data_IF_076134099239
#
_entry.id   IF_076134099239
#
_cell.length_a   1.000
_cell.length_b   1.000
_cell.length_c   1.000
_cell.angle_alpha   90.00
_cell.angle_beta   90.00
_cell.angle_gamma   90.00
#
_symmetry.space_group_name_H-M   'P 1'
#
loop_
_entity.id
_entity.type
_entity.pdbx_description
1 polymer ?
#
# COMPACT_ATOMS: atom_id res chain seq x y z
N UNK A 1 47.38 -32.83 -16.35
CA UNK A 1 46.07 -33.25 -15.86
C UNK A 1 45.58 -31.46 -15.27
N UNK A 2 44.94 -30.74 -15.72
CA UNK A 2 44.52 -29.36 -15.15
C UNK A 2 43.53 -29.17 -14.19
N UNK A 3 43.79 -28.91 -12.98
CA UNK A 3 42.47 -28.91 -11.83
C UNK A 3 41.59 -28.08 -12.77
N UNK A 4 39.92 -28.79 -11.62
CA UNK A 4 38.95 -27.72 -12.16
C UNK A 4 38.71 -26.67 -11.34
N UNK A 5 38.55 -25.31 -11.75
CA UNK A 5 38.30 -24.11 -11.08
C UNK A 5 37.00 -24.56 -10.66
N UNK A 6 36.23 -24.15 -9.41
CA UNK A 6 35.32 -24.14 -8.66
C UNK A 6 34.47 -22.58 -8.70
N UNK A 7 34.04 -22.47 -9.75
CA UNK A 7 32.83 -21.16 -9.50
C UNK A 7 32.04 -21.70 -8.63
N UNK A 8 32.38 -21.02 -7.69
CA UNK A 8 31.48 -20.82 -6.48
C UNK A 8 30.34 -19.74 -6.98
N UNK A 9 28.83 -19.94 -6.96
CA UNK A 9 27.69 -19.76 -7.31
C UNK A 9 27.65 -19.16 -5.74
N UNK A 10 27.46 -17.55 -5.60
CA UNK A 10 27.33 -16.82 -4.39
C UNK A 10 25.60 -17.29 -4.27
N UNK A 11 25.75 -17.80 -2.83
CA UNK A 11 24.59 -17.97 -2.35
C UNK A 11 23.94 -16.48 -1.93
N UNK A 12 23.12 -15.99 -3.39
CA UNK A 12 22.44 -14.92 -2.40
C UNK A 12 21.22 -15.25 -1.38
N UNK A 13 21.67 -15.00 -0.11
CA UNK A 13 20.47 -14.51 0.56
C UNK A 13 19.35 -14.43 0.19
N UNK A 14 18.37 -14.96 0.50
CA UNK A 14 16.89 -14.16 0.25
C UNK A 14 16.64 -13.02 0.65
N UNK A 15 16.56 -11.86 -0.16
CA UNK A 15 16.50 -10.49 -0.06
C UNK A 15 15.09 -10.40 0.67
N UNK A 16 14.53 -9.91 1.27
CA UNK A 16 13.48 -9.55 2.26
C UNK A 16 12.49 -8.74 1.24
N UNK A 17 11.16 -9.61 0.79
CA UNK A 17 10.39 -9.16 0.32
C UNK A 17 10.54 -7.16 0.04
N UNK A 18 10.68 -6.56 -0.62
CA UNK A 18 10.64 -5.43 -0.82
C UNK A 18 9.92 -5.06 -2.09
N UNK A 19 9.13 -3.39 -2.20
CA UNK A 19 8.82 -2.62 -3.11
C UNK A 19 9.86 -2.82 -4.25
N UNK A 20 9.71 -2.69 -5.29
CA UNK A 20 10.33 -1.72 -6.59
C UNK A 20 10.84 -0.27 -6.20
N UNK A 21 11.91 -0.47 -5.72
CA UNK A 21 13.02 0.82 -5.70
C UNK A 21 12.10 2.09 -7.06
N UNK A 22 12.07 1.71 -8.37
CA UNK A 22 11.24 2.59 -9.23
C UNK A 22 10.07 2.80 -9.38
N UNK A 23 9.01 1.75 -8.60
CA UNK A 23 7.74 2.58 -8.39
C UNK A 23 7.57 3.27 -6.83
N UNK A 24 8.15 3.61 -5.96
CA UNK A 24 8.43 4.24 -4.73
C UNK A 24 8.96 5.81 -5.05
N UNK A 25 10.25 5.40 -6.28
CA UNK A 25 10.83 7.04 -6.71
C UNK A 25 10.00 7.37 -7.50
N UNK A 26 8.77 6.52 -8.57
CA UNK A 26 8.07 7.21 -9.26
C UNK A 26 6.73 7.83 -8.92
N UNK A 27 5.95 6.75 -7.61
CA UNK A 27 5.25 7.40 -6.65
C UNK A 27 5.56 9.12 -5.93
N UNK A 28 6.77 8.78 -5.35
CA UNK A 28 7.23 9.78 -4.60
C UNK A 28 7.44 11.19 -5.52
N UNK A 29 7.86 11.44 -6.58
CA UNK A 29 8.27 12.10 -7.00
C UNK A 29 7.40 12.77 -7.85
N UNK A 30 6.24 12.05 -8.45
CA UNK A 30 4.48 12.65 -8.55
C UNK A 30 4.13 13.29 -7.56
N UNK A 31 4.33 12.92 -6.17
CA UNK A 31 3.69 14.17 -5.52
C UNK A 31 4.43 15.14 -5.12
N UNK A 32 5.59 14.68 -4.88
CA UNK A 32 7.08 15.94 -4.63
C UNK A 32 6.91 17.32 -5.49
N UNK A 33 6.70 16.59 -6.98
CA UNK A 33 6.80 17.98 -7.46
C UNK A 33 8.01 18.61 -7.64
N UNK A 34 9.35 18.60 -7.39
CA UNK A 34 10.55 19.27 -7.34
C UNK A 34 11.77 18.06 -7.15
N UNK A 35 13.07 18.39 -7.67
CA UNK A 35 13.97 17.54 -7.72
C UNK A 35 14.27 17.14 -6.31
N UNK A 36 14.47 15.68 -6.54
CA UNK A 36 15.23 14.81 -4.82
C UNK A 36 16.38 14.43 -5.30
N UNK A 37 17.09 14.49 -4.45
CA UNK A 37 18.60 13.72 -4.21
C UNK A 37 18.61 12.26 -4.19
N UNK A 38 19.60 11.19 -4.89
CA UNK A 38 20.07 10.11 -4.92
C UNK A 38 19.56 9.54 -3.37
N UNK A 39 20.17 10.64 -2.42
CA UNK A 39 20.18 9.48 -1.20
C UNK A 39 19.00 9.84 0.00
N UNK A 40 18.28 10.94 -0.79
CA UNK A 40 16.88 11.14 -0.46
C UNK A 40 15.68 10.04 -0.57
N UNK A 41 15.99 9.61 -1.99
CA UNK A 41 15.49 8.59 -2.25
C UNK A 41 15.69 7.08 -1.33
N UNK A 42 17.04 7.16 -0.40
CA UNK A 42 17.09 5.57 -0.04
C UNK A 42 16.52 5.84 0.92
N UNK A 43 16.67 6.99 1.91
CA UNK A 43 15.97 6.99 2.97
C UNK A 43 14.06 6.88 2.97
N UNK A 44 13.62 7.27 1.65
CA UNK A 44 12.07 7.03 1.54
C UNK A 44 12.19 5.75 1.00
N UNK A 45 12.56 4.48 0.77
CA UNK A 45 12.86 3.71 0.49
C UNK A 45 12.57 2.83 1.85
N UNK A 46 13.98 3.08 2.31
CA UNK A 46 14.10 2.53 4.15
C UNK A 46 12.25 3.27 5.26
N UNK A 47 11.81 3.90 4.83
CA UNK A 47 10.95 4.62 5.30
C UNK A 47 9.86 3.93 4.94
N UNK A 48 9.28 3.50 3.97
CA UNK A 48 8.44 3.02 2.84
C UNK A 48 8.23 1.38 3.56
N UNK A 49 9.55 0.38 3.86
CA UNK A 49 9.64 -0.57 4.77
C UNK A 49 9.28 -0.68 6.18
N UNK A 50 9.96 0.30 6.66
CA UNK A 50 9.31 0.09 7.75
C UNK A 50 7.72 1.19 8.39
N UNK A 51 7.22 1.10 7.59
CA UNK A 51 5.95 1.59 7.30
C UNK A 51 4.65 0.42 7.13
N UNK A 52 5.77 -0.28 5.91
CA UNK A 52 4.93 -1.92 6.12
C UNK A 52 4.82 -2.66 7.15
N UNK A 53 6.00 -2.84 7.73
CA UNK A 53 6.65 -3.36 8.96
C UNK A 53 5.15 -3.06 10.06
N UNK A 54 5.16 -1.63 10.25
CA UNK A 54 4.32 -1.21 11.02
C UNK A 54 2.94 -1.43 10.86
N UNK A 55 2.51 -1.08 9.70
CA UNK A 55 1.09 -1.38 9.21
C UNK A 55 0.82 -2.69 9.33
N UNK A 56 1.36 -4.00 8.79
CA UNK A 56 1.40 -5.20 9.17
C UNK A 56 1.65 -5.78 10.94
N UNK A 57 1.90 -4.66 11.54
CA UNK A 57 1.61 -5.03 13.08
C UNK A 57 0.24 -4.64 14.06
N UNK A 58 0.26 -3.20 13.01
CA UNK A 58 -1.29 -2.72 12.92
C UNK A 58 -2.85 -3.41 13.13
N UNK A 59 -2.82 -4.14 11.62
CA UNK A 59 -3.34 -5.00 10.95
C UNK A 59 -3.43 -6.26 12.05
N UNK A 60 -2.86 -7.06 12.24
CA UNK A 60 -2.84 -8.21 13.09
C UNK A 60 -3.47 -7.94 14.35
N UNK A 61 -2.86 -6.59 15.16
CA UNK A 61 -3.66 -6.52 16.33
C UNK A 61 -5.19 -5.85 16.06
N UNK A 62 -5.70 -5.42 15.00
CA UNK A 62 -7.17 -5.14 14.64
C UNK A 62 -7.89 -6.59 14.91
N UNK A 63 -7.23 -7.53 13.87
CA UNK A 63 -7.74 -8.54 13.16
C UNK A 63 -7.72 -9.89 14.52
N UNK A 64 -6.36 -9.73 15.38
CA UNK A 64 -6.64 -10.56 16.82
C UNK A 64 -7.85 -9.89 17.69
N UNK A 65 -8.18 -8.74 17.62
CA UNK A 65 -8.83 -7.81 18.46
C UNK A 65 -10.56 -8.16 18.06
N UNK A 66 -10.96 -8.32 17.01
CA UNK A 66 -12.06 -8.90 16.25
C UNK A 66 -11.95 -10.01 16.29
N UNK A 67 -10.75 -11.21 16.90
CA UNK A 67 -11.11 -12.57 16.81
C UNK A 67 -11.17 -13.50 15.48
N UNK A 68 -10.76 -12.57 14.56
CA UNK A 68 -10.29 -13.02 13.46
C UNK A 68 -8.95 -13.50 12.84
N UNK A 69 -8.50 -14.16 12.02
CA UNK A 69 -7.35 -14.17 11.74
C UNK A 69 -7.17 -13.96 10.06
N UNK A 70 -7.97 -13.17 8.78
CA UNK A 70 -7.98 -12.65 7.93
C UNK A 70 -8.37 -11.20 8.23
N UNK A 71 -7.50 -10.23 7.86
CA UNK A 71 -7.79 -9.02 7.40
C UNK A 71 -8.72 -8.79 6.58
N UNK A 72 -9.85 -7.97 7.08
CA UNK A 72 -11.20 -7.53 6.30
C UNK A 72 -10.59 -6.04 6.32
N UNK A 73 -11.64 -5.39 4.88
CA UNK A 73 -11.89 -4.11 4.64
C UNK A 73 -11.84 -2.82 6.04
N UNK A 74 -12.95 -3.37 6.75
CA UNK A 74 -12.97 -2.98 7.69
C UNK A 74 -11.64 -2.38 8.92
N UNK A 75 -11.12 -3.15 8.84
CA UNK A 75 -9.48 -3.18 9.41
C UNK A 75 -8.79 -2.02 8.87
N UNK A 76 -8.81 -2.35 7.83
CA UNK A 76 -7.99 -1.15 6.74
C UNK A 76 -9.04 -0.04 7.15
N UNK A 77 -10.45 0.31 7.01
CA UNK A 77 -11.07 1.31 7.39
C UNK A 77 -10.27 2.20 8.32
N UNK A 78 -10.18 1.37 9.20
CA UNK A 78 -9.82 1.51 11.03
C UNK A 78 -8.39 2.15 11.12
N UNK A 79 -7.53 1.64 10.48
CA UNK A 79 -6.17 2.11 10.35
C UNK A 79 -6.16 3.20 9.53
N UNK A 80 -6.67 3.30 8.51
CA UNK A 80 -6.69 4.68 7.82
C UNK A 80 -7.47 5.88 8.55
N UNK A 81 -8.54 5.71 9.45
CA UNK A 81 -9.21 6.39 10.39
C UNK A 81 -7.79 6.93 11.51
N UNK A 82 -7.54 5.98 12.35
CA UNK A 82 -6.57 6.20 13.38
C UNK A 82 -5.25 7.18 12.49
N UNK A 83 -4.54 6.98 10.82
CA UNK A 83 -4.04 7.70 10.23
C UNK A 83 -4.25 9.36 9.94
N UNK A 84 -5.36 9.75 10.35
CA UNK A 84 -6.34 10.98 9.84
C UNK A 84 -6.45 10.85 8.58
N UNK A 85 -6.54 10.06 7.80
CA UNK A 85 -7.13 10.03 6.50
C UNK A 85 -8.07 9.53 5.69
N UNK A 86 -8.98 8.91 6.58
CA UNK A 86 -9.91 8.55 6.35
C UNK A 86 -11.10 9.30 7.58
N UNK A 87 -12.29 9.93 7.41
CA UNK A 87 -12.67 11.64 8.45
C UNK A 87 -14.01 11.33 7.93
N UNK A 88 -14.83 11.65 8.57
CA UNK A 88 -16.32 12.53 7.94
C UNK A 88 -16.89 12.99 7.00
N UNK A 89 -15.62 13.79 6.69
CA UNK A 89 -15.58 14.41 5.43
C UNK A 89 -15.42 14.28 4.37
N UNK A 90 -14.24 12.88 4.43
CA UNK A 90 -13.06 12.51 3.58
C UNK A 90 -13.12 10.76 3.63
N UNK A 91 -14.26 9.87 3.32
CA UNK A 91 -14.97 8.48 3.53
C UNK A 91 -13.72 7.71 2.56
N UNK A 92 -13.69 6.80 2.75
CA UNK A 92 -12.90 5.49 2.39
C UNK A 92 -13.55 5.71 0.96
N UNK A 93 -14.28 5.56 0.31
CA UNK A 93 -14.74 5.27 -0.99
C UNK A 93 -14.37 6.78 -1.88
N UNK A 94 -14.41 7.81 -1.21
CA UNK A 94 -13.62 8.95 -2.03
C UNK A 94 -12.15 8.89 -2.00
N UNK A 95 -11.46 8.75 -1.27
CA UNK A 95 -10.01 8.27 -1.30
C UNK A 95 -9.77 7.45 -2.57
N UNK A 96 -10.47 6.16 -2.39
CA UNK A 96 -10.53 5.24 -3.47
C UNK A 96 -10.56 5.60 -4.74
N UNK A 97 -11.83 6.84 -4.92
CA UNK A 97 -11.88 7.23 -5.94
C UNK A 97 -10.94 8.19 -6.87
N UNK A 98 -10.28 9.21 -5.64
CA UNK A 98 -9.02 10.05 -5.99
C UNK A 98 -7.70 9.16 -6.32
N UNK A 99 -7.13 8.08 -5.55
CA UNK A 99 -5.75 8.01 -5.95
C UNK A 99 -5.74 6.34 -6.73
N UNK A 100 -6.80 5.74 -7.00
CA UNK A 100 -6.87 4.21 -7.38
C UNK A 100 -7.36 4.05 -8.57
N UNK A 101 -6.15 3.83 -9.73
CA UNK A 101 -6.56 3.52 -11.16
C UNK A 101 -8.11 2.66 -11.50
N UNK A 102 -9.03 3.36 -12.63
CA UNK A 102 -10.49 2.40 -13.03
C UNK A 102 -10.93 1.39 -12.13
N UNK A 103 -9.42 0.27 -12.98
CA UNK A 103 -9.58 -0.74 -12.60
C UNK A 103 -9.76 -1.17 -11.21
N UNK A 104 -8.95 -0.79 -10.47
CA UNK A 104 -8.87 -1.51 -8.71
C UNK A 104 -9.95 -0.23 -8.33
N UNK A 105 -11.00 0.75 -8.81
CA UNK A 105 -11.70 1.07 -8.31
C UNK A 105 -13.36 0.10 -8.48
N UNK A 106 -13.39 -0.44 -9.51
CA UNK A 106 -14.53 -1.47 -10.29
C UNK A 106 -14.38 -2.50 -8.79
N UNK A 107 -13.48 -2.88 -8.56
CA UNK A 107 -13.55 -4.23 -7.60
C UNK A 107 -14.17 -4.01 -5.72
N UNK A 108 -13.49 -2.14 -5.86
CA UNK A 108 -13.95 -2.04 -4.49
C UNK A 108 -15.24 -1.12 -4.32
N UNK A 109 -15.82 -0.67 -5.59
CA UNK A 109 -16.88 -0.01 -5.42
C UNK A 109 -17.72 -0.83 -7.00
N UNK A 110 -18.02 -1.82 -6.90
CA UNK A 110 -18.59 -2.41 -7.99
C UNK A 110 -20.20 -1.24 -7.89
N UNK A 111 -20.56 -0.48 -7.01
CA UNK A 111 -22.10 -0.02 -7.23
C UNK A 111 -21.66 1.03 -6.66
N UNK A 112 -22.33 2.39 -7.28
CA UNK A 112 -22.35 4.14 -6.51
C UNK A 112 -22.72 3.69 -4.80
N UNK A 113 -21.94 3.66 -3.98
CA UNK A 113 -21.80 4.02 -2.87
C UNK A 113 -22.53 5.66 -2.25
N UNK A 114 -22.22 6.49 -2.95
CA UNK A 114 -22.81 7.92 -3.49
C UNK A 114 -24.48 7.61 -3.12
N UNK A 115 -24.73 8.37 -2.18
CA UNK A 115 -26.34 8.12 -1.80
C UNK A 115 -27.12 8.75 -2.58
N UNK A 116 -27.26 8.46 -4.14
CA UNK A 116 -28.05 8.75 -4.99
C UNK A 116 -29.23 8.18 -5.02
N UNK A 117 -30.63 8.85 -4.36
CA UNK A 117 -31.67 8.38 -4.57
C UNK A 117 -31.78 8.28 -6.10
N UNK A 118 -32.04 7.29 -6.55
CA UNK A 118 -33.01 6.93 -7.87
C UNK A 118 -34.49 6.89 -7.65
N UNK A 119 -34.86 8.16 -7.88
CA UNK A 119 -36.41 7.91 -8.32
C UNK A 119 -36.83 7.54 -9.64
N UNK A 120 -37.32 6.40 -9.52
CA UNK A 120 -38.14 6.10 -10.72
C UNK A 120 -38.72 6.86 -11.40
N UNK A 121 -39.04 7.39 -12.77
CA UNK A 121 -39.80 7.87 -13.59
C UNK A 121 -41.00 6.79 -13.79
N UNK A 122 -42.14 7.04 -13.55
CA UNK A 122 -43.11 6.65 -14.28
C UNK A 122 -43.98 6.45 -15.89
#
# INVERSE_FOLDING_TARGET
KPAPKSSGVSQRKPREPELASSLIKQIFSHYVKMPVTRDAYKIVEKCSERYFKQLSSDLEAYTQHAGRKTVEMADLEVLMRRQGLVTDKMPLHVLVERHLPLEYRKLLIPIAVSGNKVIPCK
#
